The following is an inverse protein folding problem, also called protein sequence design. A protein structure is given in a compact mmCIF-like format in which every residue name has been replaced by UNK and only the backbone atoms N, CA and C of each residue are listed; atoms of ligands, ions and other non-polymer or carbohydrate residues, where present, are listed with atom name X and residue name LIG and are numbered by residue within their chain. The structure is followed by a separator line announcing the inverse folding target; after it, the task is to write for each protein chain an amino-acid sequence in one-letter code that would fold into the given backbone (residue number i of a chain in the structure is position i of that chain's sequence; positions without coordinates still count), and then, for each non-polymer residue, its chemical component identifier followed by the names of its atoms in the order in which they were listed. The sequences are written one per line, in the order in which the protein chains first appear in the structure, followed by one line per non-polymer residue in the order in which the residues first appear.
data_IF_934056946272
#
_entry.id   IF_934056946272
#
_cell.length_a   1.000
_cell.length_b   1.000
_cell.length_c   1.000
_cell.angle_alpha   90.00
_cell.angle_beta   90.00
_cell.angle_gamma   90.00
#
_symmetry.space_group_name_H-M   'P 1'
#
loop_
_entity.id
_entity.type
_entity.pdbx_description
1 polymer ?
#
# COMPACT_ATOMS: atom_id res chain seq x y z
N UNK A 1 0.79 -18.27 -12.67
CA UNK A 1 -0.33 -17.38 -11.91
C UNK A 1 0.28 -17.02 -10.86
N UNK A 2 0.66 -15.67 -10.67
CA UNK A 2 1.01 -15.16 -8.99
C UNK A 2 0.08 -15.49 -8.45
N UNK A 3 0.18 -15.94 -7.22
CA UNK A 3 -0.54 -15.95 -6.31
C UNK A 3 -0.87 -15.34 -5.22
N UNK A 4 -2.18 -15.28 -5.04
CA UNK A 4 -2.65 -13.96 -4.46
C UNK A 4 -1.75 -13.54 -3.06
N UNK A 5 -1.53 -14.59 -2.20
CA UNK A 5 -0.51 -13.71 -1.73
C UNK A 5 0.76 -12.40 -1.88
N UNK A 6 1.48 -13.21 -3.02
CA UNK A 6 2.32 -12.48 -3.69
C UNK A 6 1.49 -10.93 -4.48
N UNK A 7 0.31 -10.96 -4.32
CA UNK A 7 -0.93 -9.25 -4.44
C UNK A 7 -0.84 -9.20 -3.58
N UNK A 8 -0.92 -9.70 -2.25
CA UNK A 8 -1.23 -9.11 -1.05
C UNK A 8 -0.05 -8.01 -0.58
N UNK A 9 1.39 -9.29 -0.85
CA UNK A 9 2.37 -8.74 -0.14
C UNK A 9 3.03 -7.38 -1.05
N UNK A 10 2.02 -7.33 -2.87
CA UNK A 10 2.71 -6.29 -3.07
C UNK A 10 1.86 -4.83 -3.02
N UNK A 11 0.72 -5.27 -2.43
CA UNK A 11 -0.53 -4.23 -1.75
C UNK A 11 0.23 -4.21 -0.66
N UNK A 12 0.69 -4.64 0.20
CA UNK A 12 1.64 -4.09 1.77
C UNK A 12 2.88 -3.71 1.33
N UNK A 13 3.14 -4.14 0.38
CA UNK A 13 4.37 -3.21 0.38
C UNK A 13 5.42 -4.17 0.59
N UNK A 14 5.86 -5.68 1.02
CA UNK A 14 6.72 -6.08 1.91
C UNK A 14 7.36 -7.17 0.73
N UNK A 15 6.37 -6.98 -0.57
CA UNK A 15 6.69 -8.42 -1.34
C UNK A 15 8.07 -7.24 -2.25
N UNK A 16 9.19 -8.64 -2.89
CA UNK A 16 10.34 -8.26 -3.31
C UNK A 16 9.60 -7.67 -4.76
N UNK A 17 10.50 -6.58 -5.58
CA UNK A 17 10.22 -6.05 -6.72
C UNK A 17 10.07 -6.98 -7.65
N UNK A 18 8.96 -7.18 -8.37
CA UNK A 18 9.29 -8.21 -9.49
C UNK A 18 10.58 -7.42 -10.77
N UNK A 19 11.33 -8.71 -10.59
CA UNK A 19 12.08 -7.99 -12.14
C UNK A 19 11.96 -7.68 -13.43
N UNK A 20 10.93 -8.79 -13.76
CA UNK A 20 9.67 -8.76 -15.11
C UNK A 20 9.15 -7.59 -14.79
N UNK A 21 8.48 -7.03 -13.95
CA UNK A 21 7.53 -5.80 -13.99
C UNK A 21 7.80 -4.57 -14.86
N UNK A 22 6.75 -4.06 -16.01
CA UNK A 22 7.08 -3.25 -17.02
C UNK A 22 7.51 -1.92 -16.19
N UNK A 23 8.70 -1.55 -16.27
CA UNK A 23 9.27 -0.03 -15.27
C UNK A 23 8.31 1.20 -16.33
N UNK A 24 7.32 1.09 -15.96
CA UNK A 24 6.24 1.88 -16.79
C UNK A 24 5.86 3.13 -15.79
N UNK A 25 5.73 4.27 -15.99
CA UNK A 25 5.72 5.61 -14.94
C UNK A 25 4.28 4.76 -14.02
N UNK A 26 3.19 4.52 -14.91
CA UNK A 26 1.55 3.48 -14.08
C UNK A 26 2.14 3.22 -12.99
N UNK A 27 2.96 2.18 -13.02
CA UNK A 27 3.50 1.39 -12.10
C UNK A 27 4.08 1.97 -10.69
N UNK A 28 5.00 2.63 -11.10
CA UNK A 28 4.96 3.86 -10.21
C UNK A 28 4.14 4.60 -9.45
N UNK A 29 3.01 5.04 -10.39
CA UNK A 29 1.80 5.78 -9.85
C UNK A 29 0.73 5.35 -8.42
N UNK A 30 0.70 3.76 -9.55
CA UNK A 30 0.18 2.98 -8.47
C UNK A 30 0.24 2.72 -7.01
N UNK A 31 1.57 2.34 -7.24
CA UNK A 31 2.51 2.44 -6.24
C UNK A 31 2.49 3.33 -5.03
N UNK A 32 2.92 4.93 -5.88
CA UNK A 32 2.37 6.41 -4.99
C UNK A 32 0.87 6.28 -4.21
N UNK A 33 0.02 5.70 -5.57
CA UNK A 33 -1.16 5.62 -4.69
C UNK A 33 -2.32 5.30 -3.44
N UNK A 34 -1.15 4.05 -3.58
CA UNK A 34 -1.27 2.91 -2.21
C UNK A 34 -0.72 3.67 -0.98
N UNK A 35 0.63 4.30 -1.34
CA UNK A 35 1.55 4.94 -0.16
C UNK A 35 0.50 6.12 0.56
N UNK A 36 -0.13 6.52 -0.27
CA UNK A 36 -1.16 7.95 0.19
C UNK A 36 -2.33 7.45 0.90
N UNK A 37 -2.62 6.01 0.21
CA UNK A 37 -4.52 5.85 0.72
C UNK A 37 -3.64 5.42 2.44
N UNK A 38 -2.50 4.55 3.05
CA UNK A 38 -2.15 3.84 4.17
C UNK A 38 -1.83 4.66 5.04
N UNK A 39 -1.70 6.23 4.30
CA UNK A 39 -0.67 7.53 5.45
C UNK A 39 -2.38 7.82 5.80
N UNK A 40 -3.09 8.25 4.76
CA UNK A 40 -4.84 8.51 5.33
C UNK A 40 -5.40 7.80 6.15
N UNK A 41 -5.22 6.63 5.97
CA UNK A 41 -5.93 5.53 6.78
C UNK A 41 -5.46 5.74 8.28
N UNK A 42 -4.02 5.46 8.39
CA UNK A 42 -3.23 5.93 9.86
C UNK A 42 -3.83 7.20 10.56
N UNK A 43 -3.51 8.41 9.91
CA UNK A 43 -4.53 9.48 10.08
C UNK A 43 -5.88 9.14 10.92
N UNK A 44 -6.49 8.87 10.16
CA UNK A 44 -8.01 8.95 10.21
C UNK A 44 -7.96 7.12 11.56
N UNK A 45 -7.07 6.42 11.99
CA UNK A 45 -7.04 5.37 12.96
C UNK A 45 -6.55 6.49 13.95
N UNK A 46 -5.50 7.14 13.65
CA UNK A 46 -5.01 8.16 15.48
C UNK A 46 -6.06 9.34 15.37
N UNK A 47 -6.63 9.60 14.85
CA UNK A 47 -7.44 10.60 14.93
C UNK A 47 -8.78 9.71 15.98
N UNK A 48 -9.59 8.82 15.54
CA UNK A 48 -10.43 7.77 16.12
C UNK A 48 -9.80 7.05 17.27
N UNK A 49 -8.49 7.37 17.71
CA UNK A 49 -8.25 6.58 18.90
C UNK A 49 -8.31 7.61 19.82
N UNK A 50 -7.45 9.06 19.14
CA UNK A 50 -7.63 10.12 19.90
C UNK A 50 -8.98 10.35 20.56
N UNK A 51 -9.89 10.37 19.91
CA UNK A 51 -11.13 10.50 19.76
C UNK A 51 -12.12 9.68 21.05
N UNK A 52 -11.32 8.25 21.12
CA UNK A 52 -12.06 7.41 21.95
C UNK A 52 -11.27 7.69 23.17
N UNK A 53 -10.14 7.65 23.26
CA UNK A 53 -9.42 7.83 24.52
C UNK A 53 -9.75 9.55 25.18
N UNK A 54 -10.60 10.60 24.91
CA UNK A 54 -10.63 11.45 25.00
C UNK A 54 -12.78 11.98 25.47
#
# INVERSE_FOLDING_TARGET
MKSIWQQILRYLYIGKKDPDAPKTRYVYMMHGMNRISIILFLVALIIMLIRLLR
#
